data_IF_112477146380
#
_entry.id   IF_112477146380
#
_cell.length_a   1.000
_cell.length_b   1.000
_cell.length_c   1.000
_cell.angle_alpha   90.00
_cell.angle_beta   90.00
_cell.angle_gamma   90.00
#
_symmetry.space_group_name_H-M   'P 1'
#
loop_
_entity.id
_entity.type
_entity.pdbx_description
1 polymer ?
#
# COMPACT_ATOMS: atom_id res chain seq x y z
N UNK A 1 28.97 6.46 -10.49
CA UNK A 1 28.23 5.20 -9.50
C UNK A 1 27.02 5.68 -9.23
N UNK A 2 26.13 5.96 -10.19
CA UNK A 2 24.84 6.04 -9.31
C UNK A 2 23.89 5.30 -9.11
N UNK A 3 23.82 5.68 -7.61
CA UNK A 3 22.94 4.60 -6.41
C UNK A 3 21.91 3.03 -7.01
N UNK A 4 21.97 2.18 -7.63
CA UNK A 4 20.86 1.24 -8.26
C UNK A 4 19.67 0.92 -7.15
N UNK A 5 19.64 2.15 -6.21
CA UNK A 5 18.39 1.81 -4.56
C UNK A 5 17.18 2.11 -5.12
N UNK A 6 17.50 3.30 -6.52
CA UNK A 6 16.11 4.04 -6.50
C UNK A 6 15.10 3.39 -6.83
N UNK A 7 15.23 1.96 -7.60
CA UNK A 7 14.90 1.59 -8.93
C UNK A 7 13.39 0.54 -8.25
N UNK A 8 13.64 0.25 -6.93
CA UNK A 8 12.96 0.03 -5.83
C UNK A 8 11.67 0.63 -5.05
N UNK A 9 11.99 1.70 -5.12
CA UNK A 9 10.90 2.69 -3.70
C UNK A 9 9.60 2.52 -5.11
N UNK A 10 8.86 1.52 -4.18
CA UNK A 10 7.29 1.84 -4.77
C UNK A 10 7.12 3.37 -5.15
N UNK A 11 6.67 3.44 -6.19
CA UNK A 11 6.28 5.21 -6.58
C UNK A 11 5.05 5.00 -6.11
N UNK A 12 4.70 5.49 -4.72
CA UNK A 12 3.51 6.00 -3.80
C UNK A 12 2.93 7.32 -4.74
N UNK A 13 2.01 7.52 -5.06
CA UNK A 13 1.57 8.71 -5.47
C UNK A 13 1.50 9.70 -4.66
N UNK A 14 1.92 10.93 -4.47
CA UNK A 14 1.68 11.87 -3.48
C UNK A 14 0.26 12.92 -3.60
N UNK A 15 -0.22 13.60 -3.14
CA UNK A 15 -1.21 13.91 -3.06
C UNK A 15 -0.82 15.70 -3.98
N UNK A 16 -1.08 15.57 -4.85
CA UNK A 16 -0.46 16.94 -4.96
C UNK A 16 -1.83 18.32 -5.51
N UNK A 17 -3.05 17.52 -4.85
CA UNK A 17 -3.98 19.05 -4.76
C UNK A 17 -5.34 18.71 -5.71
N UNK A 18 -4.95 17.58 -6.42
CA UNK A 18 -5.89 17.05 -8.00
C UNK A 18 -6.31 15.01 -7.38
N UNK A 19 -7.21 15.38 -6.94
CA UNK A 19 -7.97 14.50 -6.00
C UNK A 19 -8.30 13.55 -7.00
N UNK A 20 -8.77 13.84 -8.43
CA UNK A 20 -8.97 12.92 -9.42
C UNK A 20 -8.11 12.59 -10.23
N UNK A 21 -6.95 13.17 -10.28
CA UNK A 21 -5.57 12.95 -10.87
C UNK A 21 -4.92 11.61 -9.52
N UNK A 22 -4.70 11.90 -8.73
CA UNK A 22 -4.31 11.11 -7.57
C UNK A 22 -5.11 9.37 -7.43
N UNK A 23 -6.44 10.12 -7.20
CA UNK A 23 -7.07 8.93 -7.11
C UNK A 23 -7.19 7.92 -8.13
N UNK A 24 -6.63 7.67 -9.83
CA UNK A 24 -6.37 7.25 -11.00
C UNK A 24 -5.16 6.49 -10.69
N UNK A 25 -3.82 7.19 -9.97
CA UNK A 25 -2.62 6.54 -10.02
C UNK A 25 -2.68 5.52 -8.90
N UNK A 26 -3.49 5.93 -7.56
CA UNK A 26 -3.64 5.05 -6.15
C UNK A 26 -4.24 3.64 -6.89
N UNK A 27 -5.46 3.94 -7.82
CA UNK A 27 -6.57 2.79 -8.19
C UNK A 27 -5.38 1.95 -9.00
N UNK A 28 -4.74 2.33 -9.85
CA UNK A 28 -3.68 1.82 -10.76
C UNK A 28 -2.85 0.61 -9.80
N UNK A 29 -1.89 1.73 -9.20
CA UNK A 29 -1.00 1.10 -8.30
C UNK A 29 -2.12 0.17 -7.27
N UNK A 30 -3.02 0.19 -6.66
CA UNK A 30 -3.36 -0.70 -5.62
C UNK A 30 -4.00 -2.36 -6.60
N UNK A 31 -4.43 -1.89 -7.95
CA UNK A 31 -4.99 -2.69 -8.56
C UNK A 31 -4.00 -3.68 -9.38
N UNK A 32 -2.28 -3.02 -9.32
CA UNK A 32 -1.07 -3.66 -9.88
C UNK A 32 -0.62 -4.15 -8.62
N UNK A 33 -0.62 -4.02 -7.49
CA UNK A 33 0.41 -5.22 -6.53
C UNK A 33 -1.29 -6.26 -5.95
N UNK A 34 -2.05 -6.72 -6.41
CA UNK A 34 -3.38 -7.02 -6.43
C UNK A 34 -4.11 -7.20 -4.81
N UNK A 35 -4.28 -5.34 -4.34
CA UNK A 35 -4.49 -5.23 -2.69
C UNK A 35 -5.63 -4.91 -3.16
N UNK A 36 -6.61 -4.77 -4.23
CA UNK A 36 -8.19 -4.45 -3.95
C UNK A 36 -8.62 -5.03 -3.17
N UNK A 37 -8.33 -6.49 -3.13
CA UNK A 37 -9.31 -6.86 -2.28
C UNK A 37 -9.24 -6.75 -0.43
N UNK A 38 -8.02 -5.79 -0.36
CA UNK A 38 -8.16 -5.22 1.13
C UNK A 38 -8.91 -4.19 1.30
N UNK A 39 -8.76 -3.59 0.07
CA UNK A 39 -10.11 -2.09 0.06
C UNK A 39 -11.49 -2.65 -0.05
N UNK A 40 -11.51 -3.79 -0.54
CA UNK A 40 -13.39 -4.25 -0.51
C UNK A 40 -13.66 -5.10 0.62
N UNK A 41 -13.22 -5.51 1.08
CA UNK A 41 -13.24 -6.64 1.65
C UNK A 41 -12.35 -6.11 3.12
N UNK A 42 -11.52 -5.16 3.55
CA UNK A 42 -10.85 -4.54 4.39
C UNK A 42 -10.07 -5.00 5.09
N UNK A 43 -8.56 -4.64 5.52
CA UNK A 43 -7.59 -4.86 6.06
C UNK A 43 -8.38 -5.75 7.86
N UNK A 44 -8.26 -6.75 7.90
CA UNK A 44 -8.61 -7.34 9.40
C UNK A 44 -7.46 -6.92 10.39
N UNK A 45 -7.86 -6.03 11.26
CA UNK A 45 -7.15 -5.32 12.01
C UNK A 45 -6.95 -6.26 13.07
N UNK A 46 -5.19 -6.52 13.45
CA UNK A 46 -5.07 -7.50 14.68
C UNK A 46 -6.24 -7.15 15.81
N UNK A 47 -6.85 -7.90 16.69
CA UNK A 47 -6.78 -7.04 17.80
C UNK A 47 -5.54 -6.47 18.70
N UNK A 48 -6.46 -5.44 19.88
CA UNK A 48 -5.17 -4.62 20.43
C UNK A 48 -4.80 -5.53 21.45
N UNK A 49 -4.72 -6.16 21.53
CA UNK A 49 -4.18 -7.87 22.69
C UNK A 49 -3.48 -8.51 21.69
N UNK A 50 -3.51 -8.57 20.42
CA UNK A 50 -2.58 -9.77 19.76
C UNK A 50 -1.24 -9.96 20.13
N UNK A 51 -1.00 -11.16 20.77
CA UNK A 51 0.60 -11.69 21.28
C UNK A 51 1.84 -11.31 20.29
N UNK A 52 2.88 -10.75 20.22
CA UNK A 52 3.88 -10.38 19.21
C UNK A 52 3.86 -11.78 18.49
N UNK A 53 3.69 -12.95 18.69
CA UNK A 53 3.69 -14.20 18.00
C UNK A 53 2.65 -14.35 16.59
N UNK A 54 1.50 -13.39 17.03
CA UNK A 54 0.44 -13.41 16.35
C UNK A 54 0.66 -12.29 15.05
N UNK A 55 1.33 -11.70 15.73
CA UNK A 55 1.83 -10.23 14.60
C UNK A 55 2.95 -10.31 13.67
N UNK A 56 3.55 -11.12 13.53
CA UNK A 56 4.48 -11.86 12.49
C UNK A 56 3.74 -12.64 11.40
N UNK A 57 2.71 -13.51 11.89
CA UNK A 57 2.21 -14.44 10.62
C UNK A 57 1.40 -13.95 9.29
N UNK A 58 0.95 -12.95 9.60
CA UNK A 58 0.25 -11.91 8.48
C UNK A 58 1.35 -11.25 7.58
#
# INVERSE_FOLDING_TARGET
>A
MADSSDYQRPQIPKYDGHYDHWEMLMENLIRSKELWDLIETGVTVAPAEATDAQRQAA
#
